data_IF_194885520921
#
_entry.id   IF_194885520921
#
_cell.length_a   1.000
_cell.length_b   1.000
_cell.length_c   1.000
_cell.angle_alpha   90.00
_cell.angle_beta   90.00
_cell.angle_gamma   90.00
#
_symmetry.space_group_name_H-M   'P 1'
#
loop_
_entity.id
_entity.type
_entity.pdbx_description
1 polymer ?
#
# COMPACT_ATOMS: atom_id res chain seq x y z
N UNK A 1 -3.67 7.45 3.47
CA UNK A 1 -2.37 8.39 3.65
C UNK A 1 -3.19 8.85 5.75
N UNK A 2 -4.33 9.90 5.91
CA UNK A 2 -4.65 10.11 6.84
C UNK A 2 -4.79 8.75 7.66
N UNK A 3 -5.75 7.99 7.46
CA UNK A 3 -6.02 6.82 8.33
C UNK A 3 -4.53 6.61 8.78
N UNK A 4 -3.98 5.74 7.55
CA UNK A 4 -2.26 5.05 7.76
C UNK A 4 -1.40 5.09 8.52
N UNK A 5 -1.06 6.98 7.96
CA UNK A 5 0.26 7.34 8.78
C UNK A 5 0.03 7.99 9.56
N UNK A 6 -1.22 8.85 9.39
CA UNK A 6 -1.74 10.40 10.69
C UNK A 6 -2.53 9.26 11.69
N UNK A 7 -3.04 7.93 11.61
CA UNK A 7 -3.18 7.81 13.41
C UNK A 7 -2.45 5.68 13.27
N UNK A 8 -2.60 5.43 12.21
CA UNK A 8 -2.25 4.15 12.61
C UNK A 8 -0.93 3.73 12.91
N UNK A 9 -0.30 4.13 11.89
CA UNK A 9 1.48 4.33 11.86
C UNK A 9 2.58 4.62 13.15
N UNK A 10 1.78 6.56 13.44
CA UNK A 10 1.83 6.92 15.05
C UNK A 10 1.53 5.69 16.07
N UNK A 11 -0.10 5.23 16.36
CA UNK A 11 0.12 4.59 17.04
C UNK A 11 1.11 3.69 17.43
N UNK A 12 0.86 2.82 16.01
CA UNK A 12 2.13 1.33 16.02
C UNK A 12 3.45 1.72 16.85
N UNK A 13 4.06 3.05 16.03
CA UNK A 13 5.19 3.40 16.25
C UNK A 13 5.46 4.16 17.80
N UNK A 14 4.27 4.13 18.49
CA UNK A 14 4.75 4.73 19.66
C UNK A 14 4.88 2.97 20.68
N UNK A 15 4.26 2.47 20.26
CA UNK A 15 3.85 1.11 20.73
C UNK A 15 5.08 0.15 21.07
N UNK A 16 5.54 0.12 19.75
CA UNK A 16 6.15 -0.98 19.05
C UNK A 16 7.19 -0.14 18.61
N UNK A 17 7.73 0.98 18.23
CA UNK A 17 9.02 1.70 17.59
C UNK A 17 8.71 1.34 16.32
N UNK A 18 10.08 1.92 15.64
CA UNK A 18 9.52 3.10 14.64
C UNK A 18 9.71 1.99 13.16
N UNK A 19 10.71 0.97 13.55
CA UNK A 19 10.62 -0.49 12.33
C UNK A 19 9.18 -0.94 12.37
N UNK A 20 9.05 -1.05 13.23
CA UNK A 20 7.98 -2.75 13.68
C UNK A 20 6.70 -1.84 13.35
N UNK A 21 6.51 -0.62 13.70
CA UNK A 21 5.29 0.24 13.30
C UNK A 21 5.35 0.78 12.11
N UNK A 22 6.41 1.18 11.63
CA UNK A 22 6.15 0.77 9.80
C UNK A 22 5.83 -0.23 9.20
N UNK A 23 6.49 -1.31 9.17
CA UNK A 23 6.31 -2.94 8.84
C UNK A 23 4.96 -3.51 9.15
N UNK A 24 4.44 -2.95 10.28
CA UNK A 24 2.86 -3.75 10.39
C UNK A 24 1.92 -2.61 9.86
N UNK A 25 1.82 -1.60 10.05
CA UNK A 25 1.30 -0.49 8.67
C UNK A 25 1.09 -1.32 7.90
N UNK A 26 2.34 -1.44 7.15
CA UNK A 26 2.60 -1.34 5.60
C UNK A 26 1.99 -2.93 5.35
N UNK A 27 1.99 -3.78 6.29
CA UNK A 27 1.04 -4.76 6.27
C UNK A 27 -0.33 -5.15 6.07
N UNK A 28 -0.46 -3.96 7.13
CA UNK A 28 -2.34 -3.76 6.94
C UNK A 28 -2.50 -3.41 6.19
N UNK A 29 -2.15 -2.37 5.86
CA UNK A 29 -2.49 -1.65 4.58
C UNK A 29 -2.32 -2.36 3.20
N UNK A 30 -1.88 -3.19 2.79
CA UNK A 30 -1.40 -4.32 1.96
C UNK A 30 -2.74 -5.36 1.98
N UNK A 31 -2.69 -5.85 3.07
CA UNK A 31 -3.99 -6.74 3.28
C UNK A 31 -5.26 -6.10 3.05
N UNK A 32 -5.55 -4.80 3.51
CA UNK A 32 -6.75 -4.07 2.88
C UNK A 32 -7.11 -4.14 2.08
N UNK A 33 -5.86 -4.14 1.11
CA UNK A 33 -5.76 -3.22 -1.02
C UNK A 33 -6.26 -4.50 -1.25
N UNK A 34 -6.44 -5.71 -0.57
CA UNK A 34 -6.57 -7.35 -0.85
C UNK A 34 -7.61 -7.57 -0.91
N UNK A 35 -8.32 -7.32 -0.04
CA UNK A 35 -9.65 -7.79 0.13
C UNK A 35 -10.87 -7.67 -1.12
N UNK A 36 -10.39 -7.35 -1.83
CA UNK A 36 -11.13 -7.40 -3.49
C UNK A 36 -10.53 -8.86 -3.90
N UNK A 37 -9.54 -8.99 -2.96
CA UNK A 37 -9.14 -10.66 -4.12
C UNK A 37 -10.69 -11.72 -3.96
N UNK A 38 -10.97 -11.52 -2.57
CA UNK A 38 -12.06 -12.64 -1.97
C UNK A 38 -13.44 -12.52 -2.92
N UNK A 39 -13.27 -11.82 -3.53
CA UNK A 39 -14.26 -11.78 -5.02
C UNK A 39 -14.18 -12.77 -6.09
N UNK A 40 -13.00 -13.15 -6.28
CA UNK A 40 -12.21 -14.00 -7.04
C UNK A 40 -11.69 -15.26 -6.70
N UNK A 41 -11.69 -15.37 -5.13
CA UNK A 41 -11.93 -16.57 -4.46
C UNK A 41 -12.98 -17.58 -4.84
N UNK A 42 -14.43 -17.37 -5.02
CA UNK A 42 -15.36 -17.77 -5.46
C UNK A 42 -14.72 -18.82 -6.54
N UNK A 43 -14.11 -18.56 -7.46
CA UNK A 43 -14.15 -18.95 -8.94
C UNK A 43 -12.77 -20.23 -8.73
N UNK A 44 -11.73 -20.15 -8.22
CA UNK A 44 -10.63 -20.91 -8.32
C UNK A 44 -9.48 -20.24 -7.12
N UNK A 45 -9.44 -21.36 -6.40
CA UNK A 45 -8.34 -20.95 -5.16
C UNK A 45 -6.76 -20.79 -5.97
N UNK A 46 -6.21 -21.21 -7.33
CA UNK A 46 -5.62 -21.08 -7.62
C UNK A 46 -5.16 -19.83 -8.27
N UNK A 47 -5.81 -19.05 -8.78
CA UNK A 47 -6.08 -17.72 -9.73
C UNK A 47 -6.11 -16.67 -8.13
N UNK A 48 -7.32 -17.24 -6.65
CA UNK A 48 -6.70 -16.57 -5.81
C UNK A 48 -5.15 -16.50 -5.58
N UNK A 49 -4.73 -17.60 -5.50
CA UNK A 49 -2.92 -17.25 -5.32
C UNK A 49 -2.10 -16.40 -5.84
N UNK A 50 -2.17 -16.58 -6.82
CA UNK A 50 -1.51 -15.83 -8.01
C UNK A 50 -1.84 -14.24 -7.86
N UNK A 51 -2.97 -14.15 -7.93
CA UNK A 51 -3.71 -12.93 -8.00
C UNK A 51 -3.24 -11.91 -6.45
N UNK A 52 -2.92 -13.08 -5.45
CA UNK A 52 -2.24 -12.50 -4.19
C UNK A 52 -1.21 -11.72 -4.12
N UNK A 53 -0.51 -12.80 -4.66
CA UNK A 53 1.54 -12.96 -4.86
C UNK A 53 1.82 -11.89 -5.56
N UNK A 54 0.98 -11.99 -6.61
CA UNK A 54 1.40 -10.25 -7.77
C UNK A 54 0.72 -8.93 -7.34
N UNK A 55 -0.28 -8.69 -6.60
CA UNK A 55 -0.83 -7.68 -5.97
C UNK A 55 -0.08 -7.52 -4.34
N UNK A 56 0.04 -8.27 -3.68
CA UNK A 56 0.23 -8.35 -2.07
C UNK A 56 1.67 -7.40 -2.18
N UNK A 57 2.88 -7.81 -3.15
CA UNK A 57 4.18 -7.16 -3.21
C UNK A 57 4.03 -5.68 -3.29
N UNK A 58 3.59 -5.51 -4.69
CA UNK A 58 3.62 -3.67 -5.12
C UNK A 58 2.85 -3.18 -3.84
N UNK A 59 1.53 -3.44 -3.04
CA UNK A 59 0.97 -2.57 -2.38
C UNK A 59 1.68 -2.57 -1.13
N UNK A 60 2.72 -3.68 -0.50
CA UNK A 60 3.58 -3.49 0.71
C UNK A 60 4.37 -2.73 0.33
N UNK A 61 5.27 -3.00 -0.61
CA UNK A 61 6.28 -2.18 -1.15
C UNK A 61 6.39 -0.61 -1.46
N UNK A 62 5.07 -0.17 -2.05
CA UNK A 62 4.72 1.52 -1.59
C UNK A 62 4.13 1.59 -0.37
N UNK A 63 3.97 1.02 0.46
CA UNK A 63 3.14 1.08 1.70
C UNK A 63 4.44 1.25 2.99
N UNK A 64 5.54 0.56 3.08
CA UNK A 64 6.45 0.78 3.39
C UNK A 64 7.59 1.86 2.79
N UNK A 65 7.54 2.02 1.81
CA UNK A 65 7.98 3.77 0.92
C UNK A 65 7.22 4.98 1.46
N UNK A 66 6.18 4.89 1.71
CA UNK A 66 5.34 6.10 2.15
C UNK A 66 5.70 5.86 3.39
N UNK A 67 5.58 4.74 4.46
CA UNK A 67 5.29 4.79 5.84
C UNK A 67 7.02 5.30 6.51
N UNK A 68 8.30 4.82 5.60
CA UNK A 68 9.68 5.62 5.71
C UNK A 68 9.72 6.96 5.49
N UNK A 69 9.18 7.41 4.16
CA UNK A 69 8.68 9.12 3.71
C UNK A 69 8.50 9.72 4.86
N UNK A 70 7.15 9.11 5.49
CA UNK A 70 6.60 9.87 6.47
C UNK A 70 7.49 10.15 7.77
N UNK A 71 7.88 9.35 8.11
CA UNK A 71 8.99 9.14 9.15
C UNK A 71 10.34 10.06 8.66
N UNK A 72 11.02 9.98 7.59
CA UNK A 72 12.09 11.31 7.14
C UNK A 72 11.49 12.25 7.45
N UNK A 73 10.33 13.05 6.56
CA UNK A 73 9.61 13.94 6.55
C UNK A 73 9.04 14.43 7.69
N UNK A 74 9.33 14.20 9.37
CA UNK A 74 9.03 14.46 10.59
C UNK A 74 7.60 14.45 10.48
N UNK A 75 6.91 13.19 10.27
CA UNK A 75 5.60 13.19 9.75
C UNK A 75 5.03 14.14 9.11
N UNK A 76 5.06 14.83 8.21
CA UNK A 76 4.76 15.70 7.09
C UNK A 76 3.61 14.61 6.53
N UNK A 77 2.08 14.97 7.04
CA UNK A 77 1.10 13.86 5.52
C UNK A 77 1.12 14.74 4.61
N UNK A 78 1.08 15.87 3.94
CA UNK A 78 0.72 16.59 2.78
C UNK A 78 2.28 15.72 1.89
N UNK A 79 3.70 15.33 2.25
CA UNK A 79 4.42 15.10 1.21
C UNK A 79 3.48 13.15 1.13
N UNK A 80 3.25 13.05 2.00
CA UNK A 80 3.05 11.50 1.65
C UNK A 80 2.15 10.91 1.02
N UNK A 81 0.67 12.17 1.33
CA UNK A 81 -0.45 12.52 0.13
C UNK A 81 0.07 12.76 -1.35
N UNK A 82 0.84 13.56 -1.45
CA UNK A 82 1.34 13.94 -2.98
C UNK A 82 2.33 12.58 -3.08
N UNK A 83 3.25 11.89 -2.69
CA UNK A 83 3.68 10.71 -3.09
C UNK A 83 2.94 9.69 -3.76
N UNK A 84 1.81 9.36 -2.73
CA UNK A 84 0.87 8.32 -2.84
C UNK A 84 0.10 8.68 -4.07
N UNK A 85 -0.83 9.87 -4.56
CA UNK A 85 -1.11 10.12 -5.60
C UNK A 85 -0.41 10.73 -6.86
N UNK A 86 0.60 11.17 -6.68
CA UNK A 86 1.35 10.62 -8.48
C UNK A 86 1.84 8.95 -8.18
N UNK A 87 1.56 8.13 -7.27
CA UNK A 87 1.87 7.01 -7.59
C UNK A 87 0.75 6.53 -8.22
N UNK A 88 -0.12 6.72 -7.76
CA UNK A 88 -1.45 6.22 -8.17
C UNK A 88 -1.43 6.82 -9.72
N UNK A 89 -1.42 8.23 -9.81
CA UNK A 89 -1.27 8.58 -11.34
C UNK A 89 -0.46 7.97 -12.36
N UNK A 90 0.77 8.05 -11.96
CA UNK A 90 1.58 7.06 -12.68
C UNK A 90 1.35 5.83 -13.04
N UNK A 91 0.32 4.95 -11.79
CA UNK A 91 -0.07 3.77 -12.48
C UNK A 91 -1.09 3.33 -13.41
N UNK A 92 -2.08 4.10 -13.13
CA UNK A 92 -3.42 4.49 -14.27
C UNK A 92 -2.56 4.72 -15.43
N UNK A 93 -1.89 5.56 -15.77
CA UNK A 93 -1.20 5.98 -16.76
C UNK A 93 -0.71 4.98 -17.49
N UNK A 94 0.55 4.60 -17.27
CA UNK A 94 1.04 3.30 -17.84
C UNK A 94 0.18 2.47 -17.30
N UNK A 95 -0.52 1.85 -17.10
CA UNK A 95 -1.33 0.81 -17.09
C UNK A 95 -2.58 0.99 -18.70
N UNK A 96 -3.20 2.35 -19.09
CA UNK A 96 -3.76 2.79 -20.06
C UNK A 96 -3.09 2.92 -21.08
N UNK A 97 -1.55 3.18 -21.26
CA UNK A 97 -0.99 3.23 -22.09
C UNK A 97 -0.65 1.05 -22.82
N UNK A 98 -0.49 0.72 -21.73
CA UNK A 98 0.05 -0.81 -22.26
C UNK A 98 -1.15 -1.52 -22.41
N UNK A 99 -2.29 -1.29 -22.05
CA UNK A 99 -3.74 -2.02 -22.04
C UNK A 99 -4.45 -1.09 -22.91
N UNK A 100 -4.29 -0.02 -23.15
CA UNK A 100 -5.34 1.29 -24.28
C UNK A 100 -4.42 0.89 -25.26
N UNK A 101 -3.51 0.18 -25.89
CA UNK A 101 -2.97 0.61 -27.44
C UNK A 101 -2.83 -0.64 -27.83
N UNK A 102 -3.56 -2.03 -27.05
CA UNK A 102 -3.64 -3.12 -27.34
C UNK A 102 -5.23 -3.25 -27.91
#
# INVERSE_FOLDING_TARGET
>A
EVLFRGFMQKGLVRNLGDKWGIILTALIFSLIHLLGLFLIALESPFIFIISFLISFIPYFSISLILGWLYHWRNENLIAVMITHGVYDVLVIVITFLIYGML
#
